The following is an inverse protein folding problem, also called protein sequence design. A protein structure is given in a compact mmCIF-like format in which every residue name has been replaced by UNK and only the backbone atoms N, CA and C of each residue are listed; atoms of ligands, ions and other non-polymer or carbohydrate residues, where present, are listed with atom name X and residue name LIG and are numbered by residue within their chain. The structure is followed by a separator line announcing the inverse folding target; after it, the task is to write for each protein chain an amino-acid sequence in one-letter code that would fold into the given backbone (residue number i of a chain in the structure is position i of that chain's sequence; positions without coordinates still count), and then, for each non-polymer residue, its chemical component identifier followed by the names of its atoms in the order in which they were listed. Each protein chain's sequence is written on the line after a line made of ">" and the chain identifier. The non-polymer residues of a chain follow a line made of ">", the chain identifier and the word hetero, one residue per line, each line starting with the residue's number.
data_IF_005292463832
#
_entry.id   IF_005292463832
#
_cell.length_a   1.000
_cell.length_b   1.000
_cell.length_c   1.000
_cell.angle_alpha   90.00
_cell.angle_beta   90.00
_cell.angle_gamma   90.00
#
_symmetry.space_group_name_H-M   'P 1'
#
loop_
_entity.id
_entity.type
_entity.pdbx_description
1 polymer ?
#
# COMPACT_ATOMS: atom_id res chain seq x y z
N UNK A 1 -28.79 -35.40 36.02
CA UNK A 1 -28.10 -34.33 36.28
C UNK A 1 -27.49 -34.63 34.24
N UNK A 2 -27.74 -33.81 34.10
CA UNK A 2 -27.34 -33.58 32.31
C UNK A 2 -25.98 -32.84 31.95
N UNK A 3 -25.14 -33.90 31.50
CA UNK A 3 -23.71 -33.25 30.92
C UNK A 3 -24.00 -32.24 29.91
N UNK A 4 -24.35 -30.60 30.74
CA UNK A 4 -23.93 -29.91 29.66
C UNK A 4 -22.60 -29.67 28.90
N UNK A 5 -22.85 -29.38 27.75
CA UNK A 5 -21.92 -29.21 26.75
C UNK A 5 -20.88 -29.67 26.59
N UNK A 6 -20.32 -30.37 25.95
CA UNK A 6 -19.01 -29.95 25.15
C UNK A 6 -19.06 -29.00 24.21
N UNK A 7 -18.71 -27.46 24.94
CA UNK A 7 -18.01 -26.94 24.26
C UNK A 7 -17.19 -27.18 23.20
N UNK A 8 -17.38 -27.78 21.27
CA UNK A 8 -17.04 -27.83 20.33
C UNK A 8 -15.72 -27.20 20.26
N UNK A 9 -14.62 -27.61 20.96
CA UNK A 9 -13.19 -26.61 20.64
C UNK A 9 -13.07 -26.45 19.08
N UNK A 10 -13.17 -24.94 18.41
CA UNK A 10 -13.26 -24.56 17.13
C UNK A 10 -11.68 -24.31 16.63
N UNK A 11 -11.45 -26.24 16.09
CA UNK A 11 -10.06 -26.25 15.18
C UNK A 11 -10.53 -25.70 13.77
N UNK A 12 -11.39 -24.46 13.65
CA UNK A 12 -11.69 -24.25 12.14
C UNK A 12 -10.35 -23.46 11.75
N UNK A 13 -9.36 -23.32 12.50
CA UNK A 13 -7.94 -22.70 11.48
C UNK A 13 -7.00 -24.01 11.71
N UNK A 14 -7.21 -25.05 12.21
CA UNK A 14 -6.44 -26.44 11.53
C UNK A 14 -7.09 -27.35 10.47
N UNK A 15 -8.53 -26.73 10.67
CA UNK A 15 -9.24 -27.12 9.50
C UNK A 15 -9.15 -26.58 8.14
N UNK A 16 -8.83 -25.48 8.08
CA UNK A 16 -8.19 -24.11 7.02
C UNK A 16 -6.75 -24.41 6.66
N UNK A 17 -5.97 -24.29 7.29
CA UNK A 17 -4.68 -25.18 7.17
C UNK A 17 -4.93 -26.39 6.27
N UNK A 18 -5.51 -27.65 6.29
CA UNK A 18 -5.34 -28.69 5.75
C UNK A 18 -6.17 -28.35 4.34
N UNK A 19 -6.47 -27.56 4.10
CA UNK A 19 -7.45 -26.71 2.67
C UNK A 19 -6.24 -26.04 2.14
N UNK A 20 -5.04 -26.36 1.41
CA UNK A 20 -4.38 -26.06 0.73
C UNK A 20 -4.94 -24.75 -0.41
N UNK A 21 -5.43 -25.25 -1.33
CA UNK A 21 -6.37 -24.08 -2.00
C UNK A 21 -6.48 -22.52 -1.40
N UNK A 22 -7.67 -23.30 0.18
CA UNK A 22 -8.44 -22.08 0.91
C UNK A 22 -7.32 -21.31 1.42
N UNK A 23 -5.91 -21.84 1.70
CA UNK A 23 -4.90 -21.12 2.32
C UNK A 23 -4.02 -19.77 0.88
N UNK A 24 -4.37 -20.72 -0.05
CA UNK A 24 -3.61 -19.94 -0.98
C UNK A 24 -4.52 -18.58 -1.66
N UNK A 25 -5.81 -18.88 -1.83
CA UNK A 25 -7.02 -17.40 -1.69
C UNK A 25 -6.59 -16.94 -0.92
N UNK A 26 -6.57 -17.11 0.93
CA UNK A 26 -6.62 -16.12 1.25
C UNK A 26 -4.71 -15.32 1.25
N UNK A 27 -4.14 -16.13 1.01
CA UNK A 27 -2.40 -15.39 0.79
C UNK A 27 -2.97 -14.61 -0.40
N UNK A 28 -3.19 -14.96 -1.48
CA UNK A 28 -3.59 -13.80 -2.63
C UNK A 28 -4.56 -12.87 -2.12
N UNK A 29 -5.04 -13.18 -2.10
CA UNK A 29 -6.68 -11.84 -1.27
C UNK A 29 -6.09 -10.87 -0.39
N UNK A 30 -5.27 -11.40 0.26
CA UNK A 30 -4.56 -10.63 1.38
C UNK A 30 -3.77 -9.78 0.90
N UNK A 31 -2.77 -10.13 -0.17
CA UNK A 31 -1.56 -9.76 -1.13
C UNK A 31 -2.24 -8.37 -1.71
N UNK A 32 -3.20 -8.82 -2.41
CA UNK A 32 -4.08 -7.65 -3.38
C UNK A 32 -4.71 -6.72 -2.67
N UNK A 33 -5.14 -7.27 -1.59
CA UNK A 33 -5.44 -6.26 -0.72
C UNK A 33 -4.62 -5.01 0.39
N UNK A 34 -3.78 -5.98 0.38
CA UNK A 34 -2.73 -4.77 0.89
C UNK A 34 -1.84 -4.06 0.02
N UNK A 35 -1.78 -4.66 -1.66
CA UNK A 35 -1.16 -3.81 -2.43
C UNK A 35 -1.86 -2.71 -2.86
N UNK A 36 -3.82 -3.11 -3.04
CA UNK A 36 -4.77 -1.98 -3.06
C UNK A 36 -4.54 -0.54 -1.92
N UNK A 37 -4.20 -1.05 -0.36
CA UNK A 37 -3.92 -0.10 0.03
C UNK A 37 -3.12 1.03 0.44
N UNK A 38 -1.82 0.27 -0.52
CA UNK A 38 -0.61 1.10 -0.79
C UNK A 38 -0.74 1.35 -2.52
N UNK A 39 -2.28 0.92 -3.42
CA UNK A 39 -1.73 1.44 -4.96
C UNK A 39 -1.65 2.88 -5.07
N UNK A 40 -2.29 4.26 -4.30
CA UNK A 40 -1.45 5.31 -4.39
C UNK A 40 -0.60 5.79 -4.16
N UNK A 41 0.85 4.82 -3.63
CA UNK A 41 1.98 4.97 -3.38
C UNK A 41 2.51 4.09 -4.62
N UNK A 42 1.92 3.01 -4.67
CA UNK A 42 2.50 2.27 -6.11
C UNK A 42 2.16 3.12 -7.42
N UNK A 43 1.23 3.63 -7.94
CA UNK A 43 0.25 4.53 -8.94
C UNK A 43 0.32 6.04 -8.95
N UNK A 44 1.37 6.34 -7.99
CA UNK A 44 1.39 7.61 -8.02
C UNK A 44 2.34 8.41 -9.56
N UNK A 45 1.49 9.89 -9.73
CA UNK A 45 1.84 10.03 -10.72
C UNK A 45 2.90 11.01 -10.47
N UNK A 46 3.51 11.80 -9.38
CA UNK A 46 4.72 11.94 -9.10
C UNK A 46 5.72 11.45 -8.38
N UNK A 47 7.23 11.63 -8.35
CA UNK A 47 8.36 10.60 -8.08
C UNK A 47 7.76 10.49 -6.40
N UNK A 48 8.79 8.89 -5.74
CA UNK A 48 8.08 9.60 -4.13
C UNK A 48 9.78 10.23 -4.11
N UNK A 49 10.89 10.40 -4.13
CA UNK A 49 12.18 11.39 -3.97
C UNK A 49 12.82 12.03 -5.14
N UNK A 50 12.90 12.85 -4.79
CA UNK A 50 13.53 14.30 -6.04
C UNK A 50 15.00 14.22 -5.27
N UNK A 51 15.68 14.49 -6.11
CA UNK A 51 17.24 15.15 -5.69
C UNK A 51 17.56 16.11 -6.60
N UNK A 52 17.48 17.59 -5.92
CA UNK A 52 17.67 18.73 -6.78
C UNK A 52 18.77 19.38 -6.13
N UNK A 53 19.51 19.77 -7.00
CA UNK A 53 20.89 21.11 -6.53
C UNK A 53 21.00 20.37 -4.93
N UNK A 54 21.18 18.81 -4.66
CA UNK A 54 22.08 18.96 -3.52
C UNK A 54 20.92 17.99 -2.58
N UNK A 55 20.09 18.82 -2.59
CA UNK A 55 18.92 18.78 -1.60
C UNK A 55 17.68 17.11 -2.26
N UNK A 56 17.23 16.82 -1.03
CA UNK A 56 15.72 15.77 -1.03
C UNK A 56 14.65 16.77 -1.12
N UNK A 57 14.15 16.05 -2.18
CA UNK A 57 12.30 16.68 -2.19
C UNK A 57 11.70 15.52 -2.00
N UNK A 58 10.51 15.58 -1.29
CA UNK A 58 9.52 14.28 -1.26
C UNK A 58 8.44 14.78 -1.85
N UNK A 59 7.79 14.76 -3.36
CA UNK A 59 7.02 15.50 -3.83
C UNK A 59 5.68 14.65 -3.78
N UNK A 60 5.51 13.17 -3.49
CA UNK A 60 4.24 12.41 -3.26
C UNK A 60 4.03 12.90 -1.77
N UNK A 61 4.25 13.85 -0.84
CA UNK A 61 3.40 14.33 0.72
C UNK A 61 3.47 16.09 0.54
N UNK A 62 3.90 16.38 -0.43
CA UNK A 62 4.17 17.84 -0.52
C UNK A 62 4.52 18.13 -1.57
N UNK A 63 2.99 19.05 -2.50
CA UNK A 63 3.26 20.19 -3.55
C UNK A 63 4.42 21.03 -3.78
N UNK A 64 5.34 20.83 -4.07
CA UNK A 64 6.80 21.83 -4.67
C UNK A 64 6.42 23.04 -5.76
N UNK A 65 6.31 23.94 -6.26
CA UNK A 65 5.99 24.71 -7.36
C UNK A 65 7.57 24.46 -7.82
N UNK A 66 7.14 25.02 -9.27
CA UNK A 66 8.35 24.79 -10.31
C UNK A 66 9.49 26.11 -10.39
N UNK A 67 9.15 26.57 -9.09
CA UNK A 67 10.30 28.48 -8.73
C UNK A 67 11.34 27.32 -8.43
N UNK A 68 10.87 26.52 -7.48
CA UNK A 68 11.78 25.34 -6.57
C UNK A 68 12.95 24.69 -7.10
N UNK A 69 12.32 24.19 -8.51
CA UNK A 69 13.30 23.66 -9.62
C UNK A 69 14.11 24.15 -10.82
N UNK A 70 13.84 26.02 -10.67
CA UNK A 70 14.57 26.70 -11.90
C UNK A 70 13.39 27.07 -12.50
N UNK A 71 11.72 26.86 -12.41
CA UNK A 71 10.93 27.63 -13.70
C UNK A 71 10.40 28.74 -12.94
N UNK A 72 9.97 29.26 -14.21
CA UNK A 72 9.55 31.07 -14.30
C UNK A 72 8.02 31.31 -13.58
N UNK A 73 7.44 30.28 -12.88
CA UNK A 73 5.73 30.76 -12.63
C UNK A 73 5.52 29.95 -10.81
N UNK A 74 5.03 30.57 -10.90
CA UNK A 74 4.65 29.62 -8.95
C UNK A 74 3.63 28.63 -9.18
N UNK A 75 3.68 27.49 -10.20
CA UNK A 75 2.83 26.90 -10.68
C UNK A 75 2.92 25.71 -9.99
N UNK A 76 2.01 24.56 -9.62
CA UNK A 76 2.63 23.06 -9.46
C UNK A 76 3.69 22.36 -10.40
N UNK A 77 5.13 21.76 -9.99
CA UNK A 77 5.84 21.05 -10.94
C UNK A 77 5.53 20.05 -11.48
N UNK A 78 5.52 20.36 -13.07
CA UNK A 78 5.35 18.89 -13.54
C UNK A 78 6.34 18.04 -13.68
N UNK A 79 6.51 16.60 -13.09
CA UNK A 79 7.57 15.77 -13.22
C UNK A 79 8.21 15.27 -14.30
N UNK A 80 6.87 15.64 -14.97
CA UNK A 80 6.59 14.53 -16.27
C UNK A 80 7.38 15.05 -17.63
N UNK A 81 7.37 16.01 -17.78
CA UNK A 81 7.74 17.51 -18.36
C UNK A 81 9.08 17.21 -18.95
N UNK A 82 9.70 16.52 -20.15
CA UNK A 82 10.92 16.39 -20.66
C UNK A 82 12.19 16.88 -20.83
#
# INVERSE_FOLDING_TARGET
>A
MLSLRQIRQSGIWQRFKTHRLGYWSLLIFSCAFVLSLFAEVIANDKPLIVKYQGEYYLPMIKTYPETTFGGDFPTPTDYLDP
#
